data_IF_374807863392
#
_entry.id   IF_374807863392
#
_cell.length_a   1.000
_cell.length_b   1.000
_cell.length_c   1.000
_cell.angle_alpha   90.00
_cell.angle_beta   90.00
_cell.angle_gamma   90.00
#
_symmetry.space_group_name_H-M   'P 1'
#
loop_
_entity.id
_entity.type
_entity.pdbx_description
1 polymer ?
#
# COMPACT_ATOMS: atom_id res chain seq x y z
N UNK A 1 21.04 -4.53 -32.23
CA UNK A 1 21.04 -3.58 -31.29
C UNK A 1 20.27 -4.37 -30.12
N UNK A 2 21.16 -4.69 -29.17
CA UNK A 2 20.18 -5.10 -27.79
C UNK A 2 19.62 -4.14 -27.16
N UNK A 3 18.36 -4.23 -27.01
CA UNK A 3 17.01 -4.12 -26.79
C UNK A 3 17.65 -4.65 -25.20
N UNK A 4 17.97 -4.24 -24.55
CA UNK A 4 18.09 -4.49 -22.68
C UNK A 4 16.48 -3.35 -22.65
N UNK A 5 15.50 -4.27 -22.72
CA UNK A 5 14.53 -3.76 -21.77
C UNK A 5 14.63 -3.16 -20.18
N UNK A 6 15.14 -1.68 -20.00
CA UNK A 6 15.43 -1.75 -18.73
C UNK A 6 14.19 -2.27 -17.84
N UNK A 7 14.87 -3.42 -16.50
CA UNK A 7 13.41 -4.08 -15.94
C UNK A 7 13.17 -3.10 -14.89
N UNK A 8 12.42 -2.69 -14.28
CA UNK A 8 11.54 -1.79 -13.78
C UNK A 8 11.97 -2.19 -12.67
N UNK A 9 12.27 -1.29 -11.64
CA UNK A 9 12.64 -0.65 -10.18
C UNK A 9 11.86 -0.74 -9.17
N UNK A 10 11.13 -0.99 -8.72
CA UNK A 10 10.22 -1.15 -7.84
C UNK A 10 10.21 -1.14 -5.69
N UNK A 11 10.25 0.04 -5.21
CA UNK A 11 10.00 -0.10 -4.01
C UNK A 11 9.00 -0.72 -3.44
N UNK A 12 8.59 -1.89 -2.64
CA UNK A 12 7.58 -2.21 -2.16
C UNK A 12 7.22 -1.95 -0.84
N UNK A 13 6.41 -1.53 -0.07
CA UNK A 13 6.12 -1.00 1.74
C UNK A 13 5.27 -1.73 2.01
N UNK A 14 5.00 -2.01 2.87
CA UNK A 14 4.42 -2.92 3.97
C UNK A 14 3.78 -3.93 3.86
N UNK A 15 2.55 -4.69 3.69
CA UNK A 15 2.33 -6.15 3.82
C UNK A 15 3.33 -7.01 5.00
N UNK A 16 3.37 -6.08 6.14
CA UNK A 16 3.66 -7.03 7.35
C UNK A 16 2.96 -6.82 8.14
N UNK A 17 2.54 -7.71 9.54
CA UNK A 17 2.29 -7.73 10.62
C UNK A 17 3.03 -8.49 11.74
N UNK A 18 2.59 -8.01 13.01
CA UNK A 18 2.79 -9.11 13.77
C UNK A 18 1.79 -9.00 14.82
N UNK A 19 1.02 -10.62 14.73
CA UNK A 19 0.26 -11.33 15.86
C UNK A 19 0.26 -11.12 17.05
N UNK A 20 -0.37 -10.66 18.18
CA UNK A 20 0.40 -11.01 19.51
C UNK A 20 -1.26 -11.52 19.86
N UNK A 21 -1.61 -13.21 20.51
CA UNK A 21 -2.66 -13.81 20.76
C UNK A 21 -2.69 -13.82 21.79
N UNK A 22 -3.47 -13.54 23.01
CA UNK A 22 -4.20 -14.52 24.38
C UNK A 22 -5.17 -15.28 23.94
N UNK A 23 -4.87 -16.71 24.57
CA UNK A 23 -5.79 -17.59 24.67
C UNK A 23 -6.25 -18.07 26.15
N UNK A 24 -7.55 -17.58 26.49
CA UNK A 24 -8.09 -17.70 27.40
C UNK A 24 -8.85 -18.99 27.63
N UNK A 25 -8.77 -19.75 28.49
CA UNK A 25 -9.41 -21.50 28.43
C UNK A 25 -9.60 -21.19 29.76
N UNK A 26 -10.44 -21.27 30.73
CA UNK A 26 -11.34 -21.31 32.02
C UNK A 26 -10.16 -19.83 32.96
N UNK A 27 -10.43 -20.43 33.95
CA UNK A 27 -9.32 -19.65 34.63
C UNK A 27 -7.67 -19.22 33.89
N UNK A 28 -7.13 -20.07 33.27
CA UNK A 28 -6.02 -19.88 32.65
C UNK A 28 -5.81 -18.77 31.63
N UNK A 29 -4.41 -18.28 30.74
CA UNK A 29 -4.19 -17.52 29.70
C UNK A 29 -2.68 -18.18 29.62
N UNK A 30 -2.51 -18.22 28.44
CA UNK A 30 -1.60 -17.94 27.94
C UNK A 30 -1.02 -17.18 26.49
N UNK A 31 0.03 -16.86 25.91
CA UNK A 31 0.27 -15.69 24.78
C UNK A 31 0.77 -16.42 23.59
N UNK A 32 0.80 -16.35 22.62
CA UNK A 32 1.73 -16.75 21.01
C UNK A 32 1.74 -15.36 20.45
N UNK A 33 3.01 -14.86 20.03
CA UNK A 33 3.31 -14.26 18.98
C UNK A 33 3.55 -14.70 17.79
N UNK A 34 3.14 -14.08 16.46
CA UNK A 34 3.65 -14.18 15.30
C UNK A 34 3.92 -13.38 14.37
N UNK A 35 5.13 -13.48 13.07
CA UNK A 35 5.24 -11.94 11.96
C UNK A 35 4.44 -12.83 11.50
N UNK A 36 3.58 -12.22 10.03
CA UNK A 36 3.77 -12.87 8.80
C UNK A 36 3.78 -11.46 8.38
N UNK A 37 3.98 -12.04 6.51
CA UNK A 37 4.37 -11.03 5.38
C UNK A 37 3.51 -11.60 4.36
N UNK A 38 2.12 -11.18 3.77
CA UNK A 38 0.96 -10.82 3.00
C UNK A 38 1.80 -10.87 1.50
N UNK A 39 2.56 -10.30 1.47
CA UNK A 39 3.03 -9.81 -0.39
C UNK A 39 3.46 -11.11 -0.85
N UNK A 40 4.11 -12.12 -0.22
CA UNK A 40 5.23 -13.30 -0.85
C UNK A 40 4.40 -13.82 -2.14
N UNK A 41 3.57 -14.05 -2.42
CA UNK A 41 2.94 -14.26 -3.69
C UNK A 41 3.35 -13.33 -4.73
N UNK A 42 2.59 -12.21 -4.71
CA UNK A 42 2.95 -10.66 -5.37
C UNK A 42 4.21 -10.95 -5.33
N UNK A 43 4.92 -10.44 -4.34
CA UNK A 43 6.54 -10.52 -4.73
C UNK A 43 7.24 -11.16 -5.64
N UNK A 44 6.49 -12.83 -5.42
CA UNK A 44 7.24 -13.58 -6.78
C UNK A 44 6.73 -13.75 -8.01
N UNK A 45 5.12 -13.16 -8.15
CA UNK A 45 5.21 -12.63 -9.38
C UNK A 45 5.88 -11.72 -10.07
N UNK A 46 6.04 -10.61 -9.68
CA UNK A 46 6.84 -9.55 -9.68
C UNK A 46 8.15 -9.96 -10.45
N UNK A 47 8.87 -10.74 -9.23
CA UNK A 47 9.92 -10.88 -9.70
C UNK A 47 9.91 -12.46 -11.09
N UNK A 48 9.20 -12.87 -11.11
CA UNK A 48 9.10 -13.74 -12.26
C UNK A 48 8.84 -12.92 -13.45
N UNK A 49 8.64 -11.69 -13.44
CA UNK A 49 8.15 -10.73 -14.19
C UNK A 49 9.15 -10.27 -14.89
N UNK A 50 10.33 -10.18 -13.90
CA UNK A 50 11.66 -9.02 -14.48
C UNK A 50 11.50 -7.82 -13.96
N UNK A 51 10.37 -7.86 -12.68
CA UNK A 51 10.58 -6.57 -12.29
C UNK A 51 11.41 -6.58 -11.13
N UNK A 52 12.14 -5.68 -10.87
CA UNK A 52 13.71 -5.54 -9.58
C UNK A 52 12.78 -4.89 -8.24
N UNK A 53 12.21 -5.49 -7.66
CA UNK A 53 11.63 -5.05 -6.39
C UNK A 53 12.00 -5.11 -4.89
N UNK A 54 12.66 -4.09 -4.61
CA UNK A 54 13.23 -3.94 -3.27
C UNK A 54 12.01 -3.86 -2.20
N UNK A 55 12.08 -4.66 -1.07
CA UNK A 55 11.10 -4.67 -0.14
C UNK A 55 11.04 -4.25 1.34
N UNK A 56 10.36 -3.40 1.43
CA UNK A 56 10.25 -2.43 2.83
C UNK A 56 9.30 -3.10 4.29
N UNK A 57 9.48 -4.25 4.89
CA UNK A 57 7.91 -4.22 5.91
C UNK A 57 7.92 -2.79 6.30
N UNK A 58 7.14 -3.21 7.09
CA UNK A 58 6.53 -1.16 7.59
C UNK A 58 7.49 -1.85 9.11
N UNK A 59 8.03 -2.67 9.85
CA UNK A 59 8.74 -2.52 10.56
C UNK A 59 10.05 -1.35 10.49
N UNK A 60 10.69 -1.82 8.97
CA UNK A 60 11.44 -1.11 8.32
C UNK A 60 11.18 0.30 7.85
N UNK A 61 10.59 0.71 7.53
CA UNK A 61 9.98 2.36 7.51
C UNK A 61 10.00 2.99 8.90
N UNK A 62 9.43 2.51 10.06
CA UNK A 62 9.91 2.92 10.96
C UNK A 62 11.18 3.30 11.72
N UNK A 63 12.59 2.50 11.68
CA UNK A 63 13.73 2.56 11.80
C UNK A 63 14.78 3.39 10.39
N UNK A 64 14.21 3.10 9.42
CA UNK A 64 15.26 3.56 7.98
C UNK A 64 13.99 3.84 6.83
N UNK A 65 13.30 4.36 6.79
CA UNK A 65 12.64 4.93 5.74
C UNK A 65 13.54 5.89 5.37
N UNK A 66 13.47 6.07 3.59
CA UNK A 66 14.86 7.17 2.83
C UNK A 66 14.34 8.44 3.57
N UNK A 67 15.15 9.67 3.70
CA UNK A 67 15.22 10.73 4.47
C UNK A 67 15.66 11.50 3.26
N UNK A 68 15.83 11.28 2.16
CA UNK A 68 16.03 12.26 0.76
C UNK A 68 15.60 11.51 -0.42
N UNK A 69 14.60 12.68 -0.94
CA UNK A 69 13.67 12.03 -2.42
C UNK A 69 14.68 11.51 -3.22
N UNK A 70 16.35 11.97 -3.01
CA UNK A 70 16.70 11.23 -4.33
C UNK A 70 17.08 10.47 -3.83
N UNK A 71 16.99 9.49 -2.61
CA UNK A 71 17.01 8.03 -2.79
C UNK A 71 15.61 7.08 -2.85
N UNK A 72 14.72 7.75 -3.26
CA UNK A 72 13.66 7.63 -3.93
C UNK A 72 13.22 7.41 -5.24
N UNK A 73 14.00 8.56 -6.16
CA UNK A 73 14.19 8.51 -7.45
C UNK A 73 15.06 7.41 -8.02
N UNK A 74 15.37 6.57 -7.29
CA UNK A 74 16.25 5.75 -8.20
C UNK A 74 15.30 3.84 -8.32
N UNK A 75 13.97 4.43 -7.81
CA UNK A 75 12.58 3.18 -8.32
C UNK A 75 11.87 4.36 -9.18
N UNK A 76 11.47 3.80 -9.94
CA UNK A 76 10.26 3.69 -11.29
C UNK A 76 9.29 3.98 -10.77
N UNK A 77 8.67 3.00 -9.49
CA UNK A 77 7.86 2.75 -8.78
C UNK A 77 7.62 2.65 -7.09
N UNK A 78 6.54 3.64 -6.29
CA UNK A 78 6.55 2.93 -4.83
C UNK A 78 5.21 2.33 -5.15
N UNK A 79 4.92 1.29 -4.75
CA UNK A 79 3.50 0.87 -4.01
C UNK A 79 3.40 0.47 -2.53
N UNK A 80 2.38 1.17 -2.20
CA UNK A 80 2.23 1.11 -0.74
C UNK A 80 0.50 0.02 -0.54
N UNK A 81 1.13 -1.60 0.54
CA UNK A 81 0.32 -1.65 0.91
C UNK A 81 -0.15 -2.16 2.37
N UNK A 82 -0.86 -2.30 2.98
CA UNK A 82 -1.41 -2.61 4.28
C UNK A 82 -0.98 -2.06 4.94
N UNK A 83 -1.22 -0.39 5.04
CA UNK A 83 0.39 -0.03 6.10
C UNK A 83 -0.53 1.43 6.21
N UNK A 84 -0.70 1.95 7.18
CA UNK A 84 -1.59 3.12 7.79
C UNK A 84 -0.04 4.25 7.51
N UNK A 85 -1.08 5.36 7.54
CA UNK A 85 -0.25 6.71 7.34
C UNK A 85 1.14 6.97 8.54
N UNK A 86 0.32 6.60 10.16
CA UNK A 86 1.17 6.47 11.04
C UNK A 86 2.53 6.33 10.91
N UNK A 87 2.25 5.08 10.23
CA UNK A 87 3.73 3.95 9.87
C UNK A 87 5.01 5.16 9.61
N UNK A 88 4.32 6.28 8.63
CA UNK A 88 5.34 6.88 8.22
C UNK A 88 5.90 8.03 8.89
N UNK A 89 4.54 8.92 9.33
CA UNK A 89 4.44 10.08 10.36
C UNK A 89 5.34 10.15 11.89
N UNK A 90 5.11 8.65 12.51
CA UNK A 90 5.91 8.17 13.74
C UNK A 90 6.60 7.37 13.54
N UNK A 91 7.94 7.58 13.32
CA UNK A 91 8.96 6.45 13.20
C UNK A 91 9.44 6.92 13.98
N UNK A 92 10.22 6.14 14.82
CA UNK A 92 10.90 5.24 16.04
C UNK A 92 11.74 6.92 16.75
N UNK A 93 11.86 7.70 15.52
CA UNK A 93 13.17 8.90 16.28
C UNK A 93 12.27 9.81 16.40
N UNK A 94 11.14 10.18 15.37
CA UNK A 94 10.21 11.36 15.92
C UNK A 94 9.24 10.80 17.31
N UNK A 95 8.82 9.29 17.11
CA UNK A 95 7.92 9.31 18.27
C UNK A 95 8.36 8.94 19.85
N UNK A 96 9.78 8.69 19.76
CA UNK A 96 10.45 7.78 20.51
C UNK A 96 11.55 8.58 21.29
N UNK A 97 12.58 9.21 20.94
CA UNK A 97 13.34 9.73 20.47
C UNK A 97 13.29 11.37 20.24
N UNK A 98 12.00 11.73 20.36
CA UNK A 98 12.04 13.32 20.03
C UNK A 98 12.82 14.22 19.29
N UNK A 99 13.13 13.74 18.14
CA UNK A 99 14.13 13.80 16.91
C UNK A 99 13.20 14.43 16.08
N UNK A 100 13.77 15.69 14.98
CA UNK A 100 12.82 16.20 14.35
C UNK A 100 13.58 15.21 12.78
N UNK A 101 12.63 14.30 11.59
CA UNK A 101 12.97 14.18 10.87
C UNK A 101 12.09 14.62 9.64
N UNK A 102 12.39 14.66 8.24
CA UNK A 102 11.99 14.70 6.96
C UNK A 102 10.30 13.90 7.18
N UNK A 103 9.47 14.42 6.50
CA UNK A 103 8.09 13.86 6.58
C UNK A 103 8.00 12.76 5.45
N UNK A 104 7.92 11.65 5.88
CA UNK A 104 8.02 10.59 4.80
C UNK A 104 6.97 10.80 3.54
N UNK A 105 6.08 11.09 3.93
CA UNK A 105 5.05 11.06 2.93
C UNK A 105 4.91 12.48 1.86
N UNK A 106 5.73 13.45 2.57
CA UNK A 106 6.14 14.86 1.58
C UNK A 106 6.85 13.98 0.92
N UNK A 107 8.03 13.30 0.82
CA UNK A 107 8.89 12.65 0.60
C UNK A 107 8.55 12.41 -0.57
N UNK A 108 7.20 11.30 -0.53
CA UNK A 108 6.50 10.79 -1.44
C UNK A 108 5.68 11.30 -2.55
N UNK A 109 5.09 12.48 -1.90
CA UNK A 109 4.20 13.40 -2.91
C UNK A 109 5.50 14.13 -3.80
N UNK A 110 6.40 14.82 -3.28
CA UNK A 110 7.88 14.95 -4.43
C UNK A 110 8.51 14.53 -4.90
N UNK A 111 8.74 13.11 -4.54
CA UNK A 111 8.86 11.74 -5.71
C UNK A 111 7.66 11.70 -6.93
N UNK A 112 6.96 11.99 -6.64
CA UNK A 112 5.54 11.46 -7.34
C UNK A 112 5.50 12.91 -8.52
N UNK A 113 5.24 14.26 -7.88
CA UNK A 113 5.36 15.28 -8.56
C UNK A 113 6.97 15.73 -9.57
N UNK A 114 7.77 14.98 -9.10
CA UNK A 114 8.96 14.23 -10.19
C UNK A 114 8.89 13.57 -11.35
N UNK A 115 7.85 12.97 -10.83
CA UNK A 115 7.09 11.86 -12.35
C UNK A 115 7.30 10.53 -12.05
N UNK A 116 7.69 9.98 -10.42
CA UNK A 116 7.31 8.83 -9.81
C UNK A 116 6.44 8.09 -9.70
N UNK A 117 6.32 7.33 -10.04
CA UNK A 117 4.76 6.09 -9.97
C UNK A 117 4.22 5.85 -8.60
N UNK A 118 3.31 6.07 -8.00
CA UNK A 118 2.84 5.73 -7.19
C UNK A 118 1.49 4.57 -7.09
N UNK A 119 1.75 3.31 -6.57
CA UNK A 119 0.24 2.36 -6.44
C UNK A 119 0.06 2.17 -5.15
N UNK A 120 -1.33 2.86 -4.73
CA UNK A 120 -1.77 2.14 -3.22
C UNK A 120 -2.72 0.97 -3.28
N UNK A 121 -2.25 -0.22 -2.83
CA UNK A 121 -3.36 -1.27 -2.99
C UNK A 121 -4.44 -1.18 -1.84
N UNK A 122 -5.73 -1.69 -1.42
CA UNK A 122 -6.67 -1.84 -0.50
C UNK A 122 -6.28 -2.95 0.36
N UNK A 123 -7.00 -2.39 1.83
CA UNK A 123 -6.50 -3.15 2.60
C UNK A 123 -7.34 -2.46 3.69
N UNK A 124 -7.23 -3.09 5.85
CA UNK A 124 -7.22 -2.87 6.46
C UNK A 124 -6.79 -1.70 6.99
N UNK A 125 -5.30 -1.43 6.54
CA UNK A 125 -4.48 -0.33 7.02
C UNK A 125 -4.08 0.60 5.49
N UNK A 126 -5.01 0.74 4.57
CA UNK A 126 -5.05 1.40 3.29
C UNK A 126 -6.18 2.17 3.28
N UNK A 127 -6.10 3.21 2.15
CA UNK A 127 -6.83 4.41 2.93
C UNK A 127 -7.26 5.11 4.09
N UNK A 128 -8.81 4.69 4.16
CA UNK A 128 -9.20 4.96 5.35
C UNK A 128 -8.97 4.00 6.48
N UNK A 129 -9.23 2.76 6.00
CA UNK A 129 -9.03 1.57 6.28
C UNK A 129 -9.98 1.25 7.84
N UNK A 130 -9.67 0.29 8.49
CA UNK A 130 -10.66 -0.49 9.75
C UNK A 130 -10.87 0.53 10.66
N UNK A 131 -11.55 1.55 11.06
CA UNK A 131 -11.70 2.25 11.84
C UNK A 131 -11.28 2.97 11.08
N UNK A 132 -11.13 3.62 10.35
CA UNK A 132 -10.27 4.86 9.75
C UNK A 132 -8.90 4.89 10.13
N UNK A 133 -7.80 3.85 10.70
CA UNK A 133 -7.26 4.33 11.33
C UNK A 133 -5.65 4.03 9.75
N UNK A 134 -5.72 3.86 9.09
CA UNK A 134 -4.79 4.09 8.14
C UNK A 134 -4.82 5.69 7.81
N UNK A 135 -5.91 6.24 7.70
CA UNK A 135 -5.89 7.56 7.72
C UNK A 135 -5.47 8.70 6.47
N UNK A 136 -5.32 7.84 5.59
CA UNK A 136 -4.91 8.88 4.35
C UNK A 136 -5.12 9.87 4.04
N UNK A 137 -6.60 10.17 4.22
CA UNK A 137 -7.49 11.32 3.54
C UNK A 137 -6.99 12.49 4.40
N UNK A 138 -6.20 12.35 5.75
CA UNK A 138 -5.95 13.49 6.69
C UNK A 138 -4.29 13.50 5.93
N UNK A 139 -3.71 13.40 5.52
CA UNK A 139 -2.62 13.22 5.05
C UNK A 139 -1.99 14.54 3.20
N UNK A 140 -0.52 14.41 3.20
CA UNK A 140 -0.34 15.30 1.94
C UNK A 140 -0.59 14.45 0.96
N UNK A 141 -0.91 12.72 1.30
CA UNK A 141 -0.89 12.03 -0.02
C UNK A 141 -2.55 11.80 -0.73
N UNK A 142 -3.56 12.63 0.13
CA UNK A 142 -4.54 12.62 0.41
C UNK A 142 -4.68 13.57 -1.67
N UNK A 143 -4.06 14.33 -1.75
CA UNK A 143 -3.36 14.92 -3.02
C UNK A 143 -3.22 14.23 -4.04
N UNK A 144 -2.24 13.51 -3.49
CA UNK A 144 -1.74 12.61 -5.11
C UNK A 144 -2.56 11.39 -5.21
N UNK A 145 -3.34 10.92 -4.45
CA UNK A 145 -4.35 9.79 -4.84
C UNK A 145 -4.91 9.86 -5.55
N UNK A 146 -5.66 9.30 -7.16
CA UNK A 146 -6.55 9.96 -7.92
C UNK A 146 -8.10 9.48 -7.27
N UNK A 147 -8.26 9.07 -5.72
CA UNK A 147 -9.35 9.18 -5.42
C UNK A 147 -9.46 9.76 -4.45
N UNK A 148 -11.11 10.02 -3.81
CA UNK A 148 -11.26 10.63 -2.76
C UNK A 148 -11.70 9.82 -1.90
N UNK A 149 -11.17 9.83 -0.56
CA UNK A 149 -11.70 8.78 0.60
C UNK A 149 -12.90 9.50 1.63
N UNK A 150 -13.40 8.26 1.88
CA UNK A 150 -14.39 8.77 3.39
C UNK A 150 -13.85 9.45 4.04
N UNK A 151 -14.97 9.79 5.21
CA UNK A 151 -14.29 10.56 6.36
C UNK A 151 -14.36 9.38 7.62
N UNK A 152 -14.51 8.46 7.15
CA UNK A 152 -14.70 7.38 8.05
C UNK A 152 -14.23 6.11 7.96
N UNK A 153 -14.40 4.43 8.72
CA UNK A 153 -14.12 3.03 8.16
C UNK A 153 -14.67 2.62 6.74
N UNK A 154 -13.56 2.79 5.60
CA UNK A 154 -14.01 2.26 4.55
C UNK A 154 -14.46 1.31 3.49
N UNK A 155 -14.40 -0.04 4.66
CA UNK A 155 -14.46 -0.83 4.20
C UNK A 155 -15.76 -1.34 3.77
N UNK A 156 -16.09 -2.07 3.02
CA UNK A 156 -17.15 -3.18 2.48
C UNK A 156 -16.85 -4.27 2.29
N UNK A 157 -17.51 -4.86 2.90
CA UNK A 157 -17.00 -6.59 3.85
C UNK A 157 -17.97 -7.49 2.75
N UNK A 158 -17.87 -8.42 1.96
CA UNK A 158 -18.13 -8.90 0.99
C UNK A 158 -18.12 -10.14 1.36
N UNK A 159 -18.91 -11.46 2.04
CA UNK A 159 -18.37 -12.68 2.45
C UNK A 159 -18.63 -13.60 1.28
N UNK A 160 -19.88 -12.72 0.49
CA UNK A 160 -20.28 -13.76 -0.41
C UNK A 160 -20.19 -13.92 -1.86
N UNK A 161 -19.21 -12.90 -1.69
CA UNK A 161 -18.40 -12.34 -2.85
C UNK A 161 -18.80 -11.38 -3.45
N UNK A 162 -17.40 -10.73 -4.58
CA UNK A 162 -18.08 -9.92 -5.09
C UNK A 162 -17.18 -9.68 -6.55
N UNK A 163 -17.29 -9.90 -7.89
CA UNK A 163 -16.54 -10.26 -9.00
C UNK A 163 -16.56 -8.55 -9.58
N UNK A 164 -15.24 -7.84 -9.95
CA UNK A 164 -14.84 -6.64 -10.94
C UNK A 164 -15.57 -7.11 -12.03
N UNK A 165 -16.09 -5.83 -12.51
CA UNK A 165 -16.64 -5.36 -13.96
C UNK A 165 -15.29 -4.16 -14.70
N UNK A 166 -15.16 -4.98 -15.73
CA UNK A 166 -14.41 -3.90 -16.59
C UNK A 166 -15.72 -2.56 -16.99
N UNK A 167 -14.62 -1.31 -16.48
CA UNK A 167 -15.49 -0.04 -17.10
C UNK A 167 -14.72 0.20 -18.22
N UNK A 168 -13.39 0.07 -18.73
CA UNK A 168 -12.67 0.30 -20.05
C UNK A 168 -11.77 -0.95 -19.94
N UNK A 169 -12.75 -1.58 -20.89
CA UNK A 169 -11.83 -2.89 -21.44
C UNK A 169 -10.73 -2.94 -22.15
N UNK A 170 -10.54 -1.42 -23.33
CA UNK A 170 -9.70 -1.62 -23.95
C UNK A 170 -8.50 -1.22 -23.42
N UNK A 171 -8.82 -0.81 -21.72
CA UNK A 171 -7.48 -0.22 -21.26
C UNK A 171 -6.37 -0.89 -21.06
N UNK A 172 -5.13 -0.17 -21.59
CA UNK A 172 -3.07 -0.96 -21.75
C UNK A 172 -3.30 -1.94 -20.82
N UNK A 173 -3.51 -1.95 -19.52
CA UNK A 173 -3.22 -2.38 -18.14
C UNK A 173 -4.59 -3.65 -18.25
N UNK A 174 -5.80 -3.83 -18.33
CA UNK A 174 -6.56 -5.03 -18.57
C UNK A 174 -6.81 -5.44 -20.09
N UNK A 175 -6.68 -4.80 -21.21
CA UNK A 175 -6.88 -5.75 -22.07
C UNK A 175 -6.72 -6.46 -22.48
N UNK A 176 -7.87 -7.82 -22.90
CA UNK A 176 -7.58 -9.18 -23.21
C UNK A 176 -7.78 -9.86 -22.12
N UNK A 177 -8.16 -9.53 -20.95
CA UNK A 177 -8.39 -10.08 -19.76
C UNK A 177 -9.72 -10.91 -19.55
N UNK A 178 -10.16 -11.75 -19.27
CA UNK A 178 -11.65 -12.58 -19.45
C UNK A 178 -11.66 -13.06 -18.03
N UNK A 179 -12.93 -13.59 -17.40
CA UNK A 179 -13.07 -14.12 -16.50
C UNK A 179 -12.40 -13.91 -14.67
N UNK A 180 -13.07 -12.12 -14.60
CA UNK A 180 -12.32 -11.51 -13.53
C UNK A 180 -12.45 -12.87 -12.20
N UNK A 181 -11.88 -12.80 -11.32
CA UNK A 181 -11.92 -13.48 -9.55
C UNK A 181 -13.11 -12.61 -8.86
N UNK A 182 -13.49 -13.73 -8.09
CA UNK A 182 -13.78 -13.35 -6.88
C UNK A 182 -12.98 -12.18 -5.48
N UNK A 183 -13.60 -11.32 -4.93
CA UNK A 183 -13.22 -10.70 -3.79
C UNK A 183 -13.96 -10.51 -2.90
N UNK A 184 -13.39 -10.65 -1.56
CA UNK A 184 -13.87 -11.03 -0.51
C UNK A 184 -14.40 -9.24 -0.10
N UNK A 185 -14.32 -8.59 -0.32
CA UNK A 185 -14.56 -6.86 0.18
C UNK A 185 -13.09 -5.72 -0.48
N UNK A 186 -13.32 -4.81 -0.06
CA UNK A 186 -12.60 -3.59 -1.09
C UNK A 186 -12.55 -2.56 0.12
N UNK A 187 -12.25 -1.30 -0.07
CA UNK A 187 -12.28 0.06 -0.11
C UNK A 187 -12.88 1.09 -0.33
N UNK A 188 -13.95 1.49 -0.02
CA UNK A 188 -14.76 2.69 -0.73
C UNK A 188 -14.33 3.37 -0.74
N UNK A 189 -13.97 4.08 -2.14
CA UNK A 189 -13.66 5.40 -2.37
C UNK A 189 -14.16 6.29 -3.68
N UNK A 190 -13.78 7.18 -4.06
CA UNK A 190 -14.60 8.53 -5.40
C UNK A 190 -13.76 8.47 -5.99
N UNK A 191 -13.61 8.17 -7.46
CA UNK A 191 -12.58 8.48 -8.25
C UNK A 191 -12.97 9.93 -7.99
N UNK A 192 -11.58 10.66 -8.30
CA UNK A 192 -11.77 12.67 -8.72
C UNK A 192 -11.76 12.54 -10.14
N UNK A 193 -12.49 13.62 -10.49
CA UNK A 193 -12.90 14.10 -11.85
C UNK A 193 -11.75 13.58 -12.91
N UNK A 194 -10.68 14.06 -12.82
CA UNK A 194 -9.48 13.34 -13.36
C UNK A 194 -9.03 12.46 -13.54
N UNK A 195 -9.90 11.52 -13.06
CA UNK A 195 -9.05 10.14 -12.89
C UNK A 195 -10.16 9.23 -13.96
N UNK A 196 -9.22 8.16 -14.34
CA UNK A 196 -9.86 6.75 -15.57
C UNK A 196 -9.86 5.95 -14.28
N UNK A 197 -11.30 5.33 -14.48
CA UNK A 197 -11.91 4.21 -13.74
C UNK A 197 -11.67 3.05 -14.85
N UNK A 198 -10.75 2.20 -14.73
CA UNK A 198 -10.70 1.05 -15.13
C UNK A 198 -11.47 -0.29 -14.94
N UNK A 199 -11.77 -0.34 -13.52
CA UNK A 199 -12.11 -1.39 -13.04
C UNK A 199 -13.19 -1.15 -12.03
N UNK A 200 -14.62 -1.30 -11.84
CA UNK A 200 -15.66 -1.34 -10.57
C UNK A 200 -15.87 -3.01 -9.64
#
# INVERSE_FOLDING_TARGET
MNNTKKSLKVLFIGESWHIHMIHSKGYDSFTSSKYEEGATWLLQCLKNSQVDVTYMPAHTVQIAFPEDVAQLEQYDAIVISDIGSNTFLLQNDTFYQLRIKPNALELIKEYVNNGGGLLMIGGYLSFMGIEAKANYKNTVLADVLPVTMLDGDDRVEKPEGVIAQPSQPDHPVIKGFSEYPFFLGYNRAIAKENAEVVLT
#
